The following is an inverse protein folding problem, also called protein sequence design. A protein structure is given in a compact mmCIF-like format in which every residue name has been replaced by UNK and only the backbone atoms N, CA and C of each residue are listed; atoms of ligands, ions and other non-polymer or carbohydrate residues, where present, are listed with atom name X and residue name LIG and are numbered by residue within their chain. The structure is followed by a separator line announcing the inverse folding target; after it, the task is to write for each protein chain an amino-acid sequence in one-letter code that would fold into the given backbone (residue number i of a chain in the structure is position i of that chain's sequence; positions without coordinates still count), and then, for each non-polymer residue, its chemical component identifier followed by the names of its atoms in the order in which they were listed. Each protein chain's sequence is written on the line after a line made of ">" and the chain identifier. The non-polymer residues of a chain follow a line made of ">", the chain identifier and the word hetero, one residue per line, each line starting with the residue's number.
data_IF_369016302266
#
_entry.id   IF_369016302266
#
_cell.length_a   1.000
_cell.length_b   1.000
_cell.length_c   1.000
_cell.angle_alpha   90.00
_cell.angle_beta   90.00
_cell.angle_gamma   90.00
#
_symmetry.space_group_name_H-M   'P 1'
#
loop_
_entity.id
_entity.type
_entity.pdbx_description
1 polymer ?
#
# COMPACT_ATOMS: atom_id res chain seq x y z
N UNK A 1 20.53 6.61 -6.61
CA UNK A 1 19.22 6.03 -7.04
C UNK A 1 18.04 6.07 -6.12
N UNK A 2 17.44 7.54 -6.73
CA UNK A 2 16.20 7.87 -5.48
C UNK A 2 15.30 6.55 -5.60
N UNK A 3 14.71 5.79 -4.74
CA UNK A 3 14.42 4.29 -4.69
C UNK A 3 13.04 4.54 -4.12
N UNK A 4 12.35 5.49 -3.64
CA UNK A 4 11.15 5.06 -3.30
C UNK A 4 10.18 6.48 -3.61
N UNK A 5 9.12 5.72 -4.46
CA UNK A 5 8.15 6.37 -4.50
C UNK A 5 6.71 6.48 -3.78
N UNK A 6 6.37 5.12 -3.16
CA UNK A 6 5.31 4.67 -2.44
C UNK A 6 5.69 4.05 -1.05
N UNK A 7 4.64 4.35 0.11
CA UNK A 7 4.30 3.74 1.09
C UNK A 7 2.85 3.81 0.86
N UNK A 8 1.93 2.60 0.61
CA UNK A 8 0.23 2.21 0.52
C UNK A 8 0.36 1.32 2.20
N UNK A 9 -1.24 2.05 2.95
CA UNK A 9 -1.68 0.68 3.60
C UNK A 9 -2.70 0.80 2.64
N UNK A 10 -3.02 -0.69 2.75
CA UNK A 10 -4.29 -1.40 1.84
C UNK A 10 -4.86 -1.81 3.13
N UNK A 11 -6.27 -1.00 2.92
CA UNK A 11 -7.42 -1.61 3.88
C UNK A 11 -7.86 -2.56 2.96
N UNK A 12 -8.52 -3.81 3.61
CA UNK A 12 -9.57 -4.82 2.56
C UNK A 12 -11.08 -3.80 2.09
N UNK A 13 -11.21 -4.11 1.14
CA UNK A 13 -12.92 -3.35 0.72
C UNK A 13 -13.67 -4.51 0.76
N UNK A 14 -13.81 -3.42 1.87
CA UNK A 14 -15.36 -4.15 2.65
C UNK A 14 -16.25 -2.95 2.25
N UNK A 15 -17.70 -2.96 2.19
CA UNK A 15 -18.73 -2.43 1.49
C UNK A 15 -18.39 -0.71 2.14
N UNK A 16 -17.74 -0.81 3.24
CA UNK A 16 -17.81 0.67 4.36
C UNK A 16 -16.44 1.24 4.42
N UNK A 17 -15.96 1.95 3.40
CA UNK A 17 -15.03 2.79 3.30
C UNK A 17 -13.46 2.31 3.50
N UNK A 18 -12.90 2.02 2.14
CA UNK A 18 -11.28 2.19 2.37
C UNK A 18 -10.90 3.24 2.84
N UNK A 19 -10.09 3.13 3.44
CA UNK A 19 -9.47 4.69 3.68
C UNK A 19 -7.48 4.21 3.03
N UNK A 20 -8.14 4.97 2.29
CA UNK A 20 -6.69 5.01 1.04
C UNK A 20 -5.39 5.96 1.78
N UNK A 21 -4.63 5.49 2.22
CA UNK A 21 -3.82 6.69 2.47
C UNK A 21 -2.30 6.83 1.61
N UNK A 22 -2.96 7.72 0.86
CA UNK A 22 -1.57 7.63 0.12
C UNK A 22 -0.62 9.21 0.55
N UNK A 23 0.28 9.07 1.14
CA UNK A 23 1.07 10.14 0.80
C UNK A 23 2.29 9.86 0.06
N UNK A 24 2.79 10.63 -0.96
CA UNK A 24 3.80 10.81 -1.53
C UNK A 24 4.95 11.00 -0.70
N UNK A 25 6.24 10.27 -0.13
CA UNK A 25 7.46 10.55 0.87
C UNK A 25 8.56 11.26 -0.21
N UNK A 26 8.15 11.69 -1.45
CA UNK A 26 8.76 12.28 -2.22
C UNK A 26 9.14 13.47 -2.11
N UNK A 27 8.08 14.24 -1.22
CA UNK A 27 8.82 15.99 -0.92
C UNK A 27 9.06 16.07 0.14
N UNK A 28 9.71 15.39 1.37
CA UNK A 28 10.31 15.21 2.74
C UNK A 28 11.58 15.33 2.87
N UNK A 29 12.44 14.18 2.18
CA UNK A 29 13.56 13.16 2.42
C UNK A 29 14.30 13.89 1.41
N UNK A 30 15.51 14.63 0.98
CA UNK A 30 16.39 15.05 0.02
C UNK A 30 17.31 14.06 -0.27
N UNK A 31 17.65 12.79 0.99
CA UNK A 31 18.50 12.00 0.52
C UNK A 31 18.06 10.71 1.87
N UNK A 32 17.04 9.89 0.96
CA UNK A 32 16.93 8.67 2.09
C UNK A 32 17.57 7.36 1.55
N UNK A 33 18.13 7.35 3.07
CA UNK A 33 19.42 6.02 2.47
C UNK A 33 18.53 4.82 2.83
N UNK A 34 18.79 3.88 2.07
CA UNK A 34 17.69 2.54 2.27
C UNK A 34 18.75 1.57 3.09
N UNK A 35 18.52 1.15 4.27
CA UNK A 35 19.21 0.41 5.19
C UNK A 35 18.94 -1.31 4.80
N UNK A 36 19.09 -1.90 4.39
CA UNK A 36 18.97 -3.90 4.15
C UNK A 36 19.60 -4.32 5.50
N UNK A 37 19.03 -4.70 6.55
CA UNK A 37 19.56 -5.42 7.62
C UNK A 37 19.30 -6.61 7.48
N UNK A 38 19.62 -7.70 7.03
CA UNK A 38 18.82 -8.89 6.95
C UNK A 38 19.13 -9.99 8.14
N UNK A 39 20.12 -9.36 9.18
CA UNK A 39 20.94 -10.00 9.78
C UNK A 39 20.20 -9.78 11.86
N UNK A 40 19.63 -8.28 11.82
CA UNK A 40 19.35 -7.65 12.76
C UNK A 40 18.87 -5.88 12.24
N UNK A 41 17.94 -5.72 13.07
CA UNK A 41 16.57 -6.67 13.93
C UNK A 41 15.52 -7.07 12.73
N UNK A 42 14.69 -7.75 13.63
CA UNK A 42 13.67 -7.97 12.84
C UNK A 42 12.27 -7.41 12.69
N UNK A 43 12.70 -5.69 13.01
CA UNK A 43 11.61 -5.10 13.32
C UNK A 43 11.77 -4.02 11.85
N UNK A 44 10.48 -3.99 11.32
CA UNK A 44 10.21 -2.42 10.51
C UNK A 44 10.62 -1.25 10.97
N UNK A 45 11.23 0.11 10.80
CA UNK A 45 11.32 1.24 11.00
C UNK A 45 10.90 2.20 10.56
N UNK A 46 9.33 2.91 10.51
CA UNK A 46 8.87 3.69 9.84
C UNK A 46 8.64 4.99 10.20
N UNK A 47 8.49 6.13 9.14
CA UNK A 47 8.17 7.26 9.08
C UNK A 47 7.32 7.38 10.44
N UNK A 48 7.36 8.29 11.17
CA UNK A 48 5.73 8.64 12.33
C UNK A 48 4.52 8.32 11.46
N UNK A 49 4.59 9.34 10.34
CA UNK A 49 3.35 9.29 9.56
C UNK A 49 2.59 7.72 8.91
N UNK A 50 3.50 6.91 8.91
CA UNK A 50 3.22 5.80 8.04
C UNK A 50 3.07 4.98 9.66
N UNK A 51 3.76 5.20 10.48
CA UNK A 51 3.64 4.29 11.66
C UNK A 51 2.26 4.55 12.54
N UNK A 52 1.89 6.16 12.82
CA UNK A 52 0.58 6.50 13.26
C UNK A 52 -0.60 5.86 12.11
N UNK A 53 -0.49 5.71 11.06
CA UNK A 53 -1.56 5.30 10.15
C UNK A 53 -1.89 3.58 10.56
N UNK A 54 -0.67 2.68 10.83
CA UNK A 54 -0.23 1.52 10.70
C UNK A 54 -0.85 1.71 12.08
N UNK A 55 -0.62 1.77 13.44
CA UNK A 55 -1.83 2.27 14.38
C UNK A 55 -2.93 1.88 14.31
N UNK A 56 -3.35 3.03 14.17
CA UNK A 56 -4.97 3.41 13.69
C UNK A 56 -5.67 2.38 12.80
N UNK A 57 -4.78 1.87 11.74
CA UNK A 57 -5.35 0.34 11.22
C UNK A 57 -6.07 -0.73 11.89
N UNK A 58 -4.72 -1.02 12.83
CA UNK A 58 -4.44 -2.23 13.98
C UNK A 58 -5.37 -2.14 15.35
N UNK A 59 -5.69 -0.91 15.64
CA UNK A 59 -6.60 -0.55 16.74
C UNK A 59 -8.41 -1.54 17.20
N UNK A 60 -8.60 -1.52 16.02
CA UNK A 60 -9.63 -2.36 15.82
C UNK A 60 -9.21 -4.05 15.55
N UNK A 61 -8.06 -4.20 15.73
CA UNK A 61 -7.56 -5.54 15.94
C UNK A 61 -7.29 -5.67 17.54
N UNK A 62 -7.79 -5.41 18.59
CA UNK A 62 -7.28 -5.30 19.98
C UNK A 62 -5.63 -4.77 20.11
N UNK A 63 -5.50 -3.91 19.56
CA UNK A 63 -4.09 -3.30 19.87
C UNK A 63 -4.20 -2.61 21.22
N UNK A 64 -3.10 -2.95 22.25
CA UNK A 64 -3.06 -2.71 23.51
C UNK A 64 -1.33 -2.15 23.53
N UNK A 65 -1.27 -0.67 24.45
CA UNK A 65 0.00 -0.78 25.07
C UNK A 65 -0.05 -1.48 26.27
N UNK A 66 1.31 -2.09 26.07
CA UNK A 66 1.69 -3.30 27.20
C UNK A 66 3.52 -2.49 27.46
N UNK A 67 3.41 -2.59 29.16
CA UNK A 67 4.89 -1.87 29.68
C UNK A 67 5.28 -3.40 29.53
N UNK A 68 6.65 -3.63 29.06
CA UNK A 68 7.98 -3.86 28.78
C UNK A 68 8.34 -3.78 30.10
N UNK A 69 9.46 -5.01 30.49
CA UNK A 69 10.43 -4.74 31.82
C UNK A 69 11.77 -5.74 31.09
N UNK A 70 12.74 -4.46 30.97
CA UNK A 70 14.17 -5.21 30.64
C UNK A 70 14.94 -3.99 31.45
N UNK A 71 15.18 -5.62 32.57
CA UNK A 71 16.17 -5.14 33.66
C UNK A 71 15.72 -4.27 34.31
N UNK A 72 16.20 -3.02 35.06
CA UNK A 72 15.33 -1.79 35.91
C UNK A 72 14.94 -1.35 34.84
N UNK A 73 14.54 -0.76 33.40
CA UNK A 73 13.82 0.08 32.72
C UNK A 73 12.46 -0.73 32.21
N UNK A 74 11.75 -0.07 31.90
CA UNK A 74 9.99 0.28 31.85
C UNK A 74 9.87 0.76 30.60
N UNK A 75 9.22 0.11 29.24
CA UNK A 75 9.39 1.16 28.41
C UNK A 75 7.61 0.33 27.58
N UNK A 76 6.66 1.40 27.47
CA UNK A 76 5.54 0.94 26.71
C UNK A 76 5.57 0.44 25.80
N UNK A 77 4.90 -0.59 24.52
CA UNK A 77 5.45 -1.43 23.71
C UNK A 77 3.96 -1.79 22.96
N UNK A 78 3.58 -1.33 21.78
CA UNK A 78 2.22 -1.69 20.84
C UNK A 78 2.12 -3.43 20.56
N UNK A 79 1.07 -3.77 21.20
CA UNK A 79 1.21 -5.32 21.32
C UNK A 79 -0.44 -5.54 20.53
N UNK A 80 -0.72 -6.93 20.06
CA UNK A 80 -2.00 -7.20 19.57
C UNK A 80 -1.83 -8.61 20.13
N UNK A 81 -3.48 -9.10 20.39
CA UNK A 81 -3.65 -10.53 20.86
C UNK A 81 -2.86 -11.81 20.00
N UNK A 82 -1.95 -12.68 20.64
CA UNK A 82 -1.46 -13.52 20.07
C UNK A 82 -2.22 -14.30 18.73
N UNK A 83 -3.49 -14.47 19.68
CA UNK A 83 -4.47 -15.62 18.70
C UNK A 83 -5.33 -14.55 17.52
N UNK A 84 -4.97 -13.31 17.28
CA UNK A 84 -5.15 -12.52 16.56
C UNK A 84 -5.51 -12.85 15.17
N UNK A 85 -6.79 -13.24 14.44
CA UNK A 85 -6.53 -13.37 13.45
C UNK A 85 -7.32 -11.98 12.01
N UNK A 86 -6.02 -11.43 11.93
CA UNK A 86 -6.11 -10.79 10.86
C UNK A 86 -6.19 -11.11 9.52
N UNK A 87 -7.50 -10.07 8.50
CA UNK A 87 -7.58 -10.94 7.71
C UNK A 87 -6.70 -10.34 6.36
N UNK A 88 -6.34 -11.77 5.30
CA UNK A 88 -5.33 -11.42 4.73
C UNK A 88 -5.04 -10.07 3.34
N UNK A 89 -6.28 -9.26 3.55
CA UNK A 89 -6.54 -8.51 3.06
C UNK A 89 -5.44 -7.02 3.77
N UNK A 90 -5.21 -7.15 4.54
CA UNK A 90 -4.65 -5.98 5.59
C UNK A 90 -3.37 -5.84 5.34
N UNK A 91 -2.38 -5.30 4.02
CA UNK A 91 -0.75 -5.54 3.87
C UNK A 91 -0.73 -4.09 3.90
N UNK A 92 0.78 -4.50 4.34
CA UNK A 92 1.83 -3.30 4.24
C UNK A 92 2.67 -2.98 2.55
N UNK A 93 2.17 -2.36 1.70
CA UNK A 93 2.52 -2.24 0.21
C UNK A 93 3.85 -0.87 -0.01
N UNK A 94 4.96 -1.75 -0.47
CA UNK A 94 6.16 -0.92 -0.57
C UNK A 94 6.11 -1.02 -1.97
N UNK A 95 5.68 0.26 -3.00
CA UNK A 95 6.43 0.13 -4.06
C UNK A 95 7.66 0.89 -4.57
N UNK A 96 8.20 0.07 -5.58
CA UNK A 96 9.64 0.66 -5.95
C UNK A 96 9.84 0.21 -7.34
N UNK A 97 9.17 1.12 -8.09
CA UNK A 97 9.14 1.63 -9.67
C UNK A 97 8.17 0.89 -10.08
N UNK A 98 8.41 -0.66 -10.67
CA UNK A 98 7.45 -1.16 -11.27
C UNK A 98 7.53 -2.71 -10.23
N UNK A 99 7.65 -2.75 -9.35
CA UNK A 99 7.85 -3.79 -8.11
C UNK A 99 7.24 -3.22 -6.71
N UNK A 100 6.15 -4.14 -6.91
CA UNK A 100 5.72 -3.83 -5.30
C UNK A 100 5.53 -5.11 -4.62
N UNK A 101 5.84 -4.96 -2.84
CA UNK A 101 6.14 -5.97 -2.38
C UNK A 101 5.23 -5.65 -1.06
N UNK A 102 4.84 -6.74 -0.87
CA UNK A 102 3.32 -6.66 -0.11
C UNK A 102 3.28 -7.62 1.24
N UNK A 103 3.44 -6.85 2.67
CA UNK A 103 4.20 -7.73 3.28
C UNK A 103 2.50 -7.63 4.21
N UNK A 104 2.21 -9.14 4.62
CA UNK A 104 0.64 -9.43 5.50
C UNK A 104 1.01 -9.02 6.48
N UNK A 105 -0.12 -8.23 7.54
CA UNK A 105 -0.24 -7.86 9.15
C UNK A 105 0.29 -9.16 9.57
N UNK A 106 -0.32 -10.20 8.95
CA UNK A 106 -0.05 -11.36 9.96
C UNK A 106 1.69 -11.89 10.27
N UNK A 107 2.53 -11.07 9.27
CA UNK A 107 4.58 -11.00 9.24
C UNK A 107 4.62 -9.56 9.97
N UNK A 108 3.99 -8.87 10.65
CA UNK A 108 4.46 -7.98 11.59
C UNK A 108 4.08 -8.44 13.05
N UNK A 109 3.14 -9.50 13.29
CA UNK A 109 3.48 -10.11 14.62
C UNK A 109 4.65 -11.12 14.84
N UNK A 110 5.40 -10.59 15.65
CA UNK A 110 6.22 -11.50 16.89
C UNK A 110 5.62 -12.49 17.19
N UNK A 111 5.08 -13.94 16.90
CA UNK A 111 4.53 -14.87 17.80
C UNK A 111 5.26 -15.32 19.36
N UNK A 112 5.83 -14.48 19.47
CA UNK A 112 6.85 -14.77 20.51
C UNK A 112 5.94 -14.50 21.70
N UNK A 113 5.53 -15.33 22.54
CA UNK A 113 4.48 -15.00 23.64
C UNK A 113 5.48 -14.35 25.00
N UNK A 114 5.34 -13.16 25.22
CA UNK A 114 5.58 -12.04 26.55
C UNK A 114 5.36 -13.38 27.75
N UNK A 115 6.63 -13.31 28.48
CA UNK A 115 6.58 -14.10 29.76
C UNK A 115 5.88 -13.22 30.40
N UNK A 116 5.52 -11.76 30.47
CA UNK A 116 4.80 -10.95 31.41
C UNK A 116 3.25 -11.06 30.67
N UNK A 117 2.71 -11.14 29.68
CA UNK A 117 2.04 -11.24 29.50
C UNK A 117 1.80 -12.21 27.65
N UNK A 118 1.61 -13.45 28.11
CA UNK A 118 1.54 -14.89 26.87
C UNK A 118 0.46 -14.02 26.23
N UNK A 119 -0.63 -13.83 26.68
CA UNK A 119 -1.52 -13.72 25.64
C UNK A 119 -1.22 -12.31 24.87
N UNK A 120 -0.10 -11.58 24.72
CA UNK A 120 -0.13 -10.81 23.27
C UNK A 120 1.03 -10.79 22.73
N UNK A 121 1.56 -10.22 21.74
CA UNK A 121 2.24 -10.45 21.35
C UNK A 121 2.63 -9.40 20.42
N UNK A 122 4.03 -9.41 20.59
CA UNK A 122 4.89 -8.12 19.98
C UNK A 122 4.94 -7.70 18.84
N UNK A 123 5.15 -6.45 18.17
CA UNK A 123 4.79 -6.01 16.52
C UNK A 123 6.47 -5.63 16.72
N UNK A 124 6.27 -6.12 15.16
CA UNK A 124 7.81 -5.98 14.50
C UNK A 124 7.89 -4.88 13.94
N UNK A 125 7.81 -3.68 14.09
CA UNK A 125 7.75 -2.74 13.72
C UNK A 125 7.93 -1.61 15.26
N UNK A 126 9.41 -0.34 15.02
CA UNK A 126 9.86 0.29 15.99
C UNK A 126 9.13 1.49 15.63
N UNK A 127 8.71 2.66 16.57
CA UNK A 127 8.53 3.81 16.45
C UNK A 127 9.77 4.45 16.88
N UNK A 128 9.96 5.33 15.65
CA UNK A 128 10.76 6.89 15.81
C UNK A 128 10.66 7.89 16.51
N UNK A 129 11.47 7.68 17.58
CA UNK A 129 11.17 9.29 18.17
C UNK A 129 11.04 10.34 17.09
N UNK A 130 10.25 10.75 17.12
CA UNK A 130 9.99 12.34 15.95
C UNK A 130 11.31 12.98 16.11
N UNK A 131 12.57 13.08 17.15
CA UNK A 131 13.45 14.07 17.15
C UNK A 131 14.51 12.86 16.17
N UNK A 132 14.28 11.74 16.57
CA UNK A 132 15.20 10.72 15.86
C UNK A 132 14.98 10.70 14.08
N UNK A 133 13.76 10.70 13.70
CA UNK A 133 12.95 10.88 12.41
C UNK A 133 14.47 11.15 11.31
N UNK A 134 14.53 12.82 11.62
CA UNK A 134 15.66 13.28 10.81
C UNK A 134 16.93 12.74 10.55
N UNK A 135 17.72 12.31 11.45
CA UNK A 135 18.46 11.70 11.12
C UNK A 135 18.68 9.46 10.89
N UNK A 136 17.21 8.88 11.00
CA UNK A 136 17.14 7.90 10.76
C UNK A 136 16.63 7.39 9.68
N UNK A 137 17.55 6.14 9.34
CA UNK A 137 17.00 5.55 7.74
C UNK A 137 15.64 5.08 8.47
N UNK A 138 15.03 4.75 7.07
CA UNK A 138 14.28 3.54 6.62
C UNK A 138 14.86 2.12 6.64
N UNK A 139 14.80 1.52 7.82
CA UNK A 139 15.27 0.28 8.06
C UNK A 139 14.35 -1.02 7.60
N UNK A 140 14.19 -1.77 6.22
CA UNK A 140 13.71 -2.62 6.04
C UNK A 140 13.62 -3.95 6.39
N UNK A 141 13.66 -4.19 7.77
CA UNK A 141 13.53 -5.25 8.52
C UNK A 141 13.55 -6.89 8.13
N UNK A 142 13.48 -7.46 9.18
CA UNK A 142 12.95 -9.28 9.39
C UNK A 142 11.56 -9.39 8.50
N UNK A 143 10.73 -9.03 8.51
CA UNK A 143 9.38 -8.68 7.85
C UNK A 143 9.38 -8.44 6.63
N UNK A 144 10.35 -7.33 6.38
CA UNK A 144 10.05 -6.84 4.59
C UNK A 144 10.72 -8.15 4.10
N UNK A 145 12.34 -8.52 4.96
CA UNK A 145 12.93 -9.75 4.10
C UNK A 145 12.37 -10.90 4.24
N UNK A 146 11.49 -11.00 4.36
CA UNK A 146 10.41 -12.30 4.62
C UNK A 146 9.50 -12.28 3.42
N UNK A 147 9.37 -11.40 2.63
CA UNK A 147 8.27 -10.99 1.60
C UNK A 147 9.25 -10.52 0.22
N UNK A 148 9.98 -10.02 0.24
CA UNK A 148 11.24 -9.78 -0.85
C UNK A 148 12.78 -9.98 -0.76
N UNK A 149 12.84 -10.87 -1.93
CA UNK A 149 14.21 -11.26 -2.44
C UNK A 149 15.19 -9.91 -3.15
N UNK A 150 16.03 -9.59 -2.55
CA UNK A 150 17.26 -8.40 -2.78
C UNK A 150 18.35 -9.27 -3.04
N UNK A 151 18.82 -8.51 -3.92
CA UNK A 151 20.31 -9.10 -4.93
C UNK A 151 20.68 -7.53 -4.61
N UNK A 152 22.35 -7.91 -3.78
CA UNK A 152 23.30 -7.11 -3.50
C UNK A 152 24.46 -7.28 -4.73
N UNK A 153 24.57 -6.15 -5.63
CA UNK A 153 25.96 -6.01 -6.91
C UNK A 153 26.84 -4.88 -6.35
N UNK A 154 27.53 -5.50 -5.14
CA UNK A 154 28.70 -3.96 -5.03
C UNK A 154 29.92 -3.74 -5.81
N UNK A 155 29.45 -4.36 -7.24
CA UNK A 155 30.81 -3.94 -8.09
C UNK A 155 30.28 -2.98 -8.83
N UNK A 156 28.51 -3.56 -9.42
CA UNK A 156 28.12 -2.49 -10.33
C UNK A 156 27.54 -1.92 -9.59
N UNK A 157 27.14 -1.51 -8.22
CA UNK A 157 26.62 -0.53 -7.14
C UNK A 157 25.33 -0.48 -7.76
N UNK A 158 24.56 -1.81 -8.18
CA UNK A 158 22.94 -1.60 -8.51
C UNK A 158 22.78 -2.61 -7.15
N UNK A 159 21.38 -2.88 -7.27
CA UNK A 159 20.38 -3.62 -6.54
C UNK A 159 19.21 -3.72 -7.38
N UNK A 160 19.07 -5.26 -6.69
CA UNK A 160 17.20 -5.55 -7.32
C UNK A 160 16.66 -6.13 -6.22
N UNK A 161 15.54 -6.00 -6.85
CA UNK A 161 14.38 -6.43 -5.65
C UNK A 161 13.28 -7.17 -6.18
N UNK A 162 13.19 -8.12 -5.85
CA UNK A 162 11.96 -8.59 -6.17
C UNK A 162 11.10 -9.10 -5.22
N UNK A 163 9.49 -9.58 -5.61
CA UNK A 163 8.74 -10.00 -5.08
C UNK A 163 8.59 -11.42 -4.19
N UNK A 164 8.44 -11.71 -3.24
CA UNK A 164 8.48 -13.51 -3.21
C UNK A 164 6.84 -13.96 -3.19
N UNK A 165 7.01 -14.69 -3.69
CA UNK A 165 6.04 -15.22 -4.18
C UNK A 165 5.56 -16.33 -2.79
N UNK A 166 5.07 -16.52 -1.34
CA UNK A 166 4.99 -17.61 -0.56
C UNK A 166 4.23 -18.56 -1.25
N UNK A 167 4.25 -19.38 -1.45
CA UNK A 167 3.80 -20.73 -1.72
C UNK A 167 3.42 -21.50 -0.13
N UNK A 168 2.57 -20.95 0.87
CA UNK A 168 2.40 -21.29 1.78
C UNK A 168 1.97 -23.11 2.45
N UNK A 169 1.98 -23.76 0.66
CA UNK A 169 1.13 -24.85 1.26
C UNK A 169 1.82 -26.32 0.36
N UNK A 170 3.41 -25.45 -0.06
CA UNK A 170 4.43 -26.60 -0.28
C UNK A 170 5.17 -26.56 0.87
N UNK A 171 5.63 -27.60 1.61
CA UNK A 171 6.98 -27.97 2.26
C UNK A 171 8.11 -27.87 1.76
N UNK A 172 8.17 -27.57 0.02
CA UNK A 172 9.11 -27.74 -0.76
C UNK A 172 9.85 -26.41 -1.25
N UNK A 173 10.89 -26.56 -1.35
CA UNK A 173 12.29 -25.39 -1.29
C UNK A 173 11.98 -26.05 -3.07
N UNK A 174 11.62 -24.76 -3.32
CA UNK A 174 11.24 -24.42 -4.84
C UNK A 174 12.79 -23.40 -5.06
N UNK A 175 13.44 -24.10 -6.02
CA UNK A 175 14.49 -24.21 -6.48
C UNK A 175 14.60 -22.50 -7.38
N UNK A 176 14.58 -21.61 -6.79
CA UNK A 176 14.46 -20.21 -7.97
C UNK A 176 15.68 -20.16 -9.24
N UNK A 177 14.84 -21.20 -10.35
CA UNK A 177 16.01 -21.76 -11.39
C UNK A 177 15.68 -20.34 -12.23
N UNK A 178 16.65 -19.20 -12.31
CA UNK A 178 16.77 -18.66 -13.43
C UNK A 178 18.36 -18.19 -13.34
N UNK A 179 18.67 -18.61 -14.47
CA UNK A 179 20.41 -18.13 -15.04
C UNK A 179 20.44 -16.70 -14.67
N UNK A 180 21.81 -16.53 -13.75
CA UNK A 180 22.52 -14.81 -13.89
C UNK A 180 22.26 -14.40 -15.92
N UNK A 181 21.08 -13.24 -16.05
CA UNK A 181 20.95 -12.55 -17.27
C UNK A 181 20.24 -13.10 -18.50
N UNK A 182 19.17 -14.10 -17.87
CA UNK A 182 17.63 -14.29 -18.32
C UNK A 182 16.73 -13.67 -18.53
N UNK A 183 16.26 -12.48 -19.95
CA UNK A 183 14.89 -11.53 -20.17
C UNK A 183 14.04 -12.08 -18.89
N UNK A 184 12.99 -11.49 -18.78
CA UNK A 184 11.63 -11.60 -18.05
C UNK A 184 11.01 -12.51 -18.44
N UNK A 185 11.18 -12.70 -19.85
CA UNK A 185 10.34 -13.70 -20.86
C UNK A 185 10.86 -15.16 -20.55
N UNK A 186 11.41 -15.62 -20.19
CA UNK A 186 11.84 -16.86 -19.78
C UNK A 186 11.65 -17.43 -18.66
N UNK A 187 11.52 -16.34 -17.62
CA UNK A 187 10.62 -17.39 -16.39
C UNK A 187 9.90 -17.40 -15.69
N UNK A 188 8.90 -17.21 -17.32
CA UNK A 188 7.06 -16.89 -17.04
C UNK A 188 6.65 -18.73 -17.89
N UNK A 189 7.39 -19.39 -17.68
CA UNK A 189 7.58 -20.98 -18.20
C UNK A 189 7.97 -22.44 -17.04
N UNK A 190 8.38 -22.00 -16.16
CA UNK A 190 8.01 -22.80 -15.24
C UNK A 190 6.89 -23.36 -14.97
N UNK A 191 6.06 -24.00 -15.68
CA UNK A 191 4.96 -24.90 -15.35
C UNK A 191 5.31 -25.65 -14.32
N UNK A 192 5.16 -25.93 -13.04
CA UNK A 192 4.59 -26.81 -12.31
C UNK A 192 3.70 -27.63 -13.06
N UNK A 193 4.19 -29.09 -13.26
CA UNK A 193 3.09 -29.82 -13.41
C UNK A 193 2.71 -31.01 -12.56
N UNK A 194 1.08 -30.71 -12.40
CA UNK A 194 0.55 -31.62 -11.82
C UNK A 194 0.21 -32.17 -12.74
N UNK A 195 0.65 -33.69 -12.23
CA UNK A 195 0.32 -35.33 -13.07
C UNK A 195 -1.09 -34.83 -13.28
N UNK A 196 -1.90 -36.07 -14.70
CA UNK A 196 -3.24 -35.18 -14.99
C UNK A 196 -3.50 -36.56 -13.92
N UNK A 197 -4.59 -36.27 -13.26
CA UNK A 197 -5.89 -37.54 -13.29
C UNK A 197 -6.66 -37.37 -14.27
N UNK A 198 -7.20 -38.57 -14.96
CA UNK A 198 -8.29 -37.84 -15.71
C UNK A 198 -10.02 -38.03 -15.40
N UNK A 199 -10.12 -36.47 -16.10
CA UNK A 199 -11.64 -36.10 -15.66
C UNK A 199 -11.87 -35.69 -16.90
N UNK A 200 -12.93 -35.71 -17.82
CA UNK A 200 -13.40 -34.76 -18.59
C UNK A 200 -14.60 -34.59 -18.72
N UNK A 201 -14.61 -32.98 -18.37
CA UNK A 201 -15.67 -32.34 -19.20
C UNK A 201 -15.57 -30.72 -19.65
N UNK A 202 -16.16 -30.59 -20.72
CA UNK A 202 -15.92 -29.76 -21.78
C UNK A 202 -16.27 -28.43 -20.65
N UNK A 203 -15.56 -27.49 -20.69
CA UNK A 203 -15.40 -26.51 -20.53
C UNK A 203 -14.82 -25.55 -21.24
N UNK A 204 -15.89 -24.81 -21.95
CA UNK A 204 -15.47 -23.32 -22.57
C UNK A 204 -14.38 -22.39 -21.95
N UNK A 205 -13.30 -22.02 -23.23
CA UNK A 205 -11.91 -21.65 -23.20
C UNK A 205 -11.86 -20.48 -21.90
N UNK A 206 -11.59 -20.44 -20.85
CA UNK A 206 -11.18 -19.19 -19.78
C UNK A 206 -10.23 -17.62 -20.81
N UNK A 207 -9.86 -18.19 -21.52
CA UNK A 207 -9.24 -16.79 -22.00
C UNK A 207 -9.46 -15.81 -22.75
N UNK A 208 -11.01 -15.51 -22.80
CA UNK A 208 -11.84 -14.74 -23.29
C UNK A 208 -12.61 -13.44 -21.91
N UNK A 209 -12.44 -13.97 -20.70
CA UNK A 209 -12.87 -13.33 -19.61
C UNK A 209 -11.76 -12.31 -19.24
N UNK A 210 -10.85 -12.39 -18.70
CA UNK A 210 -9.78 -11.65 -18.54
C UNK A 210 -9.48 -10.07 -19.13
N UNK A 211 -10.01 -9.84 -20.39
CA UNK A 211 -9.54 -8.87 -21.47
C UNK A 211 -10.02 -7.58 -20.77
N UNK A 212 -11.30 -7.62 -19.57
CA UNK A 212 -12.23 -6.27 -19.32
C UNK A 212 -12.04 -5.96 -18.16
N UNK A 213 -11.21 -6.32 -17.50
CA UNK A 213 -10.71 -5.90 -15.67
C UNK A 213 -9.97 -4.41 -15.81
N UNK A 214 -9.34 -4.34 -16.83
CA UNK A 214 -8.14 -3.15 -16.29
C UNK A 214 -8.44 -1.83 -17.22
N UNK A 215 -9.14 -2.08 -18.45
CA UNK A 215 -9.56 -0.83 -19.46
C UNK A 215 -11.04 -0.14 -19.04
N UNK A 216 -11.63 -1.27 -18.37
CA UNK A 216 -13.21 -0.18 -18.38
C UNK A 216 -12.61 1.03 -17.20
N UNK A 217 -12.09 0.98 -16.28
CA UNK A 217 -12.34 1.49 -14.92
C UNK A 217 -11.81 3.29 -15.48
N UNK A 218 -10.89 3.04 -16.32
CA UNK A 218 -10.21 4.59 -16.74
C UNK A 218 -11.07 5.12 -17.38
N UNK A 219 -11.60 4.30 -18.47
CA UNK A 219 -12.87 4.93 -19.20
C UNK A 219 -14.01 5.90 -18.57
N UNK A 220 -14.71 4.85 -17.39
CA UNK A 220 -15.63 5.17 -16.31
C UNK A 220 -14.88 6.28 -15.80
N UNK A 221 -13.79 6.81 -15.12
CA UNK A 221 -13.59 7.62 -14.32
C UNK A 221 -13.24 8.92 -15.01
N UNK A 222 -12.58 9.03 -16.73
CA UNK A 222 -12.67 9.98 -17.59
C UNK A 222 -13.96 10.33 -18.00
N UNK A 223 -14.93 9.70 -17.51
CA UNK A 223 -16.46 10.27 -18.08
C UNK A 223 -17.02 10.94 -17.23
N UNK A 224 -16.52 10.56 -15.83
CA UNK A 224 -17.23 11.26 -14.73
C UNK A 224 -16.88 12.59 -14.64
N UNK A 225 -14.85 12.66 -15.12
CA UNK A 225 -14.09 14.08 -14.85
C UNK A 225 -14.84 14.94 -16.10
N UNK A 226 -15.14 14.63 -17.25
CA UNK A 226 -15.52 15.15 -18.05
C UNK A 226 -17.11 15.34 -18.17
N UNK A 227 -18.11 14.77 -17.29
CA UNK A 227 -19.47 14.77 -16.82
C UNK A 227 -19.55 16.29 -16.10
N UNK A 228 -18.69 16.07 -14.71
CA UNK A 228 -18.20 16.95 -14.15
C UNK A 228 -17.62 18.53 -14.37
N UNK A 229 -16.95 18.10 -15.32
CA UNK A 229 -16.21 19.95 -16.14
C UNK A 229 -17.31 20.34 -16.83
N UNK A 230 -18.64 19.78 -17.74
CA UNK A 230 -19.19 20.13 -18.29
C UNK A 230 -20.86 20.72 -17.79
N UNK A 231 -21.19 20.06 -16.30
CA UNK A 231 -22.00 20.41 -15.74
C UNK A 231 -21.51 21.80 -14.87
N UNK A 232 -20.30 21.66 -14.37
CA UNK A 232 -19.90 23.26 -14.23
C UNK A 232 -19.56 24.26 -15.01
N UNK A 233 -19.49 24.06 -16.43
CA UNK A 233 -19.47 24.70 -16.98
C UNK A 233 -20.92 25.36 -17.82
N UNK A 234 -21.94 24.77 -17.66
CA UNK A 234 -23.15 24.70 -17.83
C UNK A 234 -23.54 25.61 -16.49
N UNK A 235 -23.60 25.27 -15.20
CA UNK A 235 -23.59 25.94 -14.06
C UNK A 235 -23.31 28.01 -14.39
N UNK A 236 -21.91 28.12 -14.25
CA UNK A 236 -21.74 29.36 -15.22
C UNK A 236 -22.56 30.06 -16.27
N UNK A 237 -22.93 29.01 -17.16
CA UNK A 237 -24.03 30.13 -18.90
C UNK A 237 -25.00 30.55 -17.67
N UNK A 238 -25.89 29.86 -16.59
CA UNK A 238 -26.65 30.11 -16.32
C UNK A 238 -27.09 31.45 -15.57
N UNK A 239 -26.15 31.61 -14.94
CA UNK A 239 -26.00 32.72 -13.85
C UNK A 239 -25.34 34.06 -15.09
N UNK A 240 -25.06 34.07 -16.03
CA UNK A 240 -24.58 34.94 -16.84
C UNK A 240 -26.24 35.36 -17.51
N UNK A 241 -26.93 34.37 -17.92
CA UNK A 241 -28.38 34.82 -18.66
C UNK A 241 -28.95 35.71 -17.58
N UNK A 242 -28.95 35.26 -16.21
CA UNK A 242 -29.57 36.04 -15.31
C UNK A 242 -29.06 37.57 -15.47
N UNK A 243 -28.24 37.54 -15.02
CA UNK A 243 -27.54 39.23 -15.37
C UNK A 243 -27.88 40.15 -16.14
N UNK A 244 -27.84 39.54 -17.65
CA UNK A 244 -28.06 40.04 -18.87
C UNK A 244 -29.78 40.34 -18.74
N UNK A 245 -30.90 39.34 -18.16
CA UNK A 245 -31.71 39.63 -18.27
C UNK A 245 -32.48 41.11 -17.32
N UNK A 246 -31.86 41.19 -16.06
CA UNK A 246 -32.05 41.77 -15.27
C UNK A 246 -31.83 43.12 -15.87
N UNK A 247 -30.40 43.35 -16.48
CA UNK A 247 -29.77 44.68 -17.29
C UNK A 247 -30.96 45.19 -18.19
N UNK A 248 -31.75 44.35 -18.95
CA UNK A 248 -33.01 44.55 -20.01
C UNK A 248 -34.48 45.24 -19.26
N UNK A 249 -34.38 44.25 -18.03
CA UNK A 249 -35.69 44.95 -17.61
C UNK A 249 -35.21 46.30 -16.74
N UNK A 250 -34.14 46.45 -16.23
CA UNK A 250 -33.76 47.96 -15.47
C UNK A 250 -33.47 49.03 -16.77
N UNK A 251 -33.16 48.85 -18.15
CA UNK A 251 -33.23 49.44 -18.89
C UNK A 251 -34.46 49.56 -19.69
N UNK A 252 -35.18 48.95 -19.75
CA UNK A 252 -36.99 49.39 -19.75
C UNK A 252 -37.54 50.33 -18.84
N UNK A 253 -37.20 49.93 -17.80
CA UNK A 253 -37.84 50.90 -16.17
C UNK A 253 -37.04 52.48 -16.53
N UNK A 254 -36.14 52.76 -17.03
CA UNK A 254 -35.21 54.06 -17.05
C UNK A 254 -36.03 54.80 -18.26
N UNK A 255 -36.29 54.28 -19.25
CA UNK A 255 -37.15 54.75 -20.36
C UNK A 255 -38.80 54.79 -20.56
N UNK A 256 -38.95 54.28 -19.56
CA UNK A 256 -40.41 54.40 -18.76
C UNK A 256 -40.61 55.70 -18.09
N UNK A 257 -39.63 56.05 -17.43
CA UNK A 257 -39.51 57.16 -16.70
C UNK A 257 -39.51 58.45 -16.84
N UNK A 258 -39.07 58.38 -18.30
CA UNK A 258 -38.71 59.55 -19.33
C UNK A 258 -39.74 60.68 -20.07
N UNK A 259 -40.88 59.63 -20.24
CA UNK A 259 -42.19 60.46 -21.15
C UNK A 259 -43.26 60.70 -20.23
N UNK A 260 -43.40 62.48 -19.79
CA UNK A 260 -44.86 62.45 -18.87
C UNK A 260 -46.02 62.39 -19.94
#
# INVERSE_FOLDING_TARGET
>A
MSLFELVRLIQGSGPNKASEFTKPLASCFKSLSLILLPRFPGYLRLPDTIYNALINVLYPFGLAVIELRDGAYTYPTNSLPCDINIPLQYVLEFTFNKVTIRIPFNDLLLRIPRPENPSFCGLAFLLLDSQQERYTPIILGGSFAKNAYVVLDPENRTSAIAGLSRNDTATDIVEIGGRFGATLMNVRRATIDPSPNNGSSNKLPLGAVIGIGVGGGLVLIAAIVLGYFLYRRKKANAQRRRVYHLKNLLQLRLIRKRWP
#
